data_IF_221118517315
#
_entry.id   IF_221118517315
#
_cell.length_a   1.000
_cell.length_b   1.000
_cell.length_c   1.000
_cell.angle_alpha   90.00
_cell.angle_beta   90.00
_cell.angle_gamma   90.00
#
_symmetry.space_group_name_H-M   'P 1'
#
loop_
_entity.id
_entity.type
_entity.pdbx_description
1 polymer ?
#
# COMPACT_ATOMS: atom_id res chain seq x y z
N UNK A 1 7.98 -1.85 4.02
CA UNK A 1 7.46 -1.34 5.54
C UNK A 1 8.29 -2.19 6.56
N UNK A 2 8.64 -3.43 6.15
CA UNK A 2 9.02 -4.55 7.34
C UNK A 2 10.19 -4.19 7.13
N UNK A 3 11.14 -3.92 6.11
CA UNK A 3 12.44 -3.57 6.20
C UNK A 3 13.44 -1.93 6.21
N UNK A 4 12.22 -1.03 6.16
CA UNK A 4 12.27 0.07 7.10
C UNK A 4 12.24 0.38 8.09
N UNK A 5 11.37 -0.56 8.71
CA UNK A 5 11.36 -0.63 10.14
C UNK A 5 13.00 -1.02 10.71
N UNK A 6 13.46 -2.58 10.37
CA UNK A 6 14.71 -2.85 10.72
C UNK A 6 15.75 -1.81 10.30
N UNK A 7 15.48 -1.29 9.38
CA UNK A 7 16.68 -0.37 9.11
C UNK A 7 16.58 0.55 10.27
N UNK A 8 15.87 1.34 10.61
CA UNK A 8 15.63 2.12 12.15
C UNK A 8 15.75 1.18 13.29
N UNK A 9 16.26 0.35 13.17
CA UNK A 9 16.71 -0.76 14.46
C UNK A 9 15.95 -1.13 14.83
N UNK A 10 14.44 -0.95 14.48
CA UNK A 10 13.52 -2.11 15.50
C UNK A 10 12.67 -2.77 14.33
N UNK A 11 12.11 -4.25 15.40
CA UNK A 11 11.03 -4.92 14.81
C UNK A 11 9.79 -5.15 15.20
N UNK A 12 8.94 -4.62 14.23
CA UNK A 12 8.00 -4.21 14.68
C UNK A 12 7.01 -5.52 14.83
N UNK A 13 5.88 -5.81 16.29
CA UNK A 13 5.53 -6.81 16.57
C UNK A 13 4.05 -6.81 15.57
N UNK A 14 4.37 -7.86 15.08
CA UNK A 14 2.98 -8.28 14.00
C UNK A 14 2.28 -9.04 14.83
N UNK A 15 1.00 -8.49 15.19
CA UNK A 15 -0.30 -8.64 16.14
C UNK A 15 -1.05 -9.80 15.34
N UNK A 16 -1.42 -9.09 14.14
CA UNK A 16 -2.07 -10.08 13.21
C UNK A 16 -1.45 -9.73 11.57
N UNK A 17 -1.62 -10.69 10.50
CA UNK A 17 -1.13 -10.45 9.22
C UNK A 17 -2.59 -10.85 8.30
N UNK A 18 -2.49 -9.39 7.60
CA UNK A 18 -3.83 -9.90 6.50
C UNK A 18 -3.46 -9.23 4.76
N UNK A 19 -3.70 -8.96 4.33
CA UNK A 19 -3.87 -8.98 2.38
C UNK A 19 -4.72 -7.86 2.11
N UNK A 20 -6.09 -7.66 2.34
CA UNK A 20 -6.53 -6.30 1.88
C UNK A 20 -6.48 -5.39 2.99
N UNK A 21 -6.09 -4.06 2.20
CA UNK A 21 -6.25 -2.78 3.16
C UNK A 21 -7.85 -2.37 3.77
N UNK A 22 -8.45 -2.85 3.15
CA UNK A 22 -10.22 -2.65 4.00
C UNK A 22 -10.42 -3.40 5.24
N UNK A 23 -9.61 -5.00 5.20
CA UNK A 23 -9.37 -5.09 6.33
C UNK A 23 -8.65 -5.03 7.52
N UNK A 24 -7.77 -4.30 6.89
CA UNK A 24 -6.36 -3.44 7.87
C UNK A 24 -6.77 -2.79 8.51
N UNK A 25 -7.87 -1.94 7.84
CA UNK A 25 -8.74 -0.39 8.16
C UNK A 25 -9.79 -1.16 9.11
N UNK A 26 -10.44 -1.78 9.00
CA UNK A 26 -11.55 -2.49 9.84
C UNK A 26 -11.10 -2.76 11.14
N UNK A 27 -9.55 -3.57 11.25
CA UNK A 27 -9.11 -3.80 12.22
C UNK A 27 -8.54 -3.15 12.94
N UNK A 28 -7.85 -1.55 12.18
CA UNK A 28 -7.21 -0.29 13.32
C UNK A 28 -8.72 0.14 14.04
N UNK A 29 -9.98 0.22 13.04
CA UNK A 29 -11.01 0.90 13.35
C UNK A 29 -11.81 0.80 14.99
N UNK A 30 -11.87 -0.77 14.81
CA UNK A 30 -11.89 -1.91 15.96
C UNK A 30 -11.27 -1.66 16.90
N UNK A 31 -9.78 -0.69 16.97
CA UNK A 31 -8.93 -0.37 18.22
C UNK A 31 -7.73 -1.98 18.14
N UNK A 32 -7.35 -2.66 17.15
CA UNK A 32 -6.74 -3.96 17.54
C UNK A 32 -5.56 -3.73 17.15
N UNK A 33 -4.93 -2.26 17.09
CA UNK A 33 -4.34 -1.46 16.58
C UNK A 33 -3.63 -0.61 15.41
N UNK A 34 -2.47 -0.45 14.91
CA UNK A 34 -1.97 0.74 14.10
C UNK A 34 -1.26 -0.12 12.96
N UNK A 35 -1.37 0.65 11.65
CA UNK A 35 -1.12 0.05 10.32
C UNK A 35 -0.31 0.77 9.89
N UNK A 36 0.70 0.04 9.00
CA UNK A 36 1.28 1.17 7.77
C UNK A 36 0.70 0.56 6.41
N UNK A 37 0.26 2.07 5.99
CA UNK A 37 -0.42 2.03 4.81
C UNK A 37 -0.20 2.71 3.25
N UNK A 38 -0.33 2.82 2.12
CA UNK A 38 -0.13 3.68 0.92
C UNK A 38 -1.04 4.89 1.32
N UNK A 39 -0.65 5.78 0.88
CA UNK A 39 -1.61 7.25 0.98
C UNK A 39 -2.32 7.12 0.43
N UNK A 40 -2.73 6.68 -0.92
CA UNK A 40 -3.97 6.03 -1.76
C UNK A 40 -5.17 5.75 -0.61
N UNK A 41 -4.74 4.98 0.12
CA UNK A 41 -5.63 4.46 1.27
C UNK A 41 -6.82 5.56 2.05
N UNK A 42 -6.01 6.92 2.05
CA UNK A 42 -6.59 7.56 2.78
C UNK A 42 -7.37 8.54 1.88
N UNK A 43 -7.64 8.02 0.45
CA UNK A 43 -8.10 8.82 -0.32
C UNK A 43 -9.65 8.46 -0.31
N UNK A 44 -10.52 7.49 0.62
CA UNK A 44 -11.76 7.16 1.23
C UNK A 44 -11.08 7.26 2.77
N UNK A 45 -12.54 8.25 3.42
CA UNK A 45 -12.47 8.02 4.15
C UNK A 45 -12.94 6.97 5.23
N UNK A 46 -12.72 6.52 6.44
CA UNK A 46 -12.68 5.94 7.50
C UNK A 46 -12.97 6.04 8.94
N UNK A 47 -14.25 5.70 9.19
CA UNK A 47 -14.74 5.66 10.34
C UNK A 47 -14.11 5.48 11.38
N UNK A 48 -14.07 5.94 12.42
CA UNK A 48 -12.55 5.47 13.80
C UNK A 48 -11.51 5.36 13.21
N UNK A 49 -10.61 5.82 11.96
CA UNK A 49 -9.53 5.89 11.80
C UNK A 49 -8.57 7.32 11.58
N UNK A 50 -7.76 7.18 11.87
CA UNK A 50 -7.05 8.71 11.67
C UNK A 50 -5.96 8.45 10.85
N UNK A 51 -5.25 9.00 9.82
CA UNK A 51 -4.41 8.51 9.29
C UNK A 51 -2.90 9.62 9.43
N UNK A 52 -1.79 9.67 9.69
CA UNK A 52 -1.05 10.25 9.87
C UNK A 52 0.49 9.81 8.90
N UNK A 53 0.78 10.60 8.70
CA UNK A 53 2.07 11.03 7.73
C UNK A 53 3.68 10.35 8.22
N UNK A 54 4.12 9.77 7.91
CA UNK A 54 5.29 9.64 8.37
C UNK A 54 6.15 11.07 7.81
N UNK A 55 7.15 10.95 8.49
CA UNK A 55 8.14 12.17 8.37
C UNK A 55 9.02 11.70 6.87
N UNK A 56 9.45 10.01 6.95
CA UNK A 56 9.88 9.54 6.03
C UNK A 56 9.36 9.01 4.84
N UNK A 57 9.70 9.08 3.59
CA UNK A 57 8.86 8.39 2.68
C UNK A 57 9.42 7.62 2.22
N UNK A 58 8.29 6.62 2.66
CA UNK A 58 8.55 4.76 2.50
C UNK A 58 7.93 4.57 1.52
N UNK A 59 8.72 4.20 -0.19
CA UNK A 59 7.96 3.49 -1.05
C UNK A 59 7.08 2.08 -1.23
N UNK A 60 6.12 2.96 -1.71
CA UNK A 60 5.24 1.44 -2.04
C UNK A 60 4.46 1.47 -3.15
N UNK A 61 5.81 0.47 -4.16
CA UNK A 61 5.85 0.25 -5.50
C UNK A 61 4.66 -0.30 -6.00
N UNK A 62 3.62 -0.10 -6.90
CA UNK A 62 2.75 -0.72 -8.15
C UNK A 62 3.24 -0.75 -9.35
N UNK A 63 3.20 -2.22 -9.47
CA UNK A 63 3.59 -3.22 -10.94
C UNK A 63 2.80 -3.68 -11.88
N UNK A 64 2.90 -3.50 -12.77
CA UNK A 64 1.51 -4.07 -14.15
C UNK A 64 3.15 -5.16 -14.87
N UNK A 65 2.73 -6.26 -14.93
CA UNK A 65 3.49 -7.23 -15.72
C UNK A 65 3.12 -7.50 -16.84
N UNK A 66 3.37 -8.21 -17.54
CA UNK A 66 2.67 -8.71 -18.62
C UNK A 66 3.79 -9.94 -19.39
N UNK A 67 3.36 -10.26 -20.44
CA UNK A 67 4.12 -11.33 -20.96
C UNK A 67 4.83 -10.58 -22.23
N UNK A 68 6.23 -11.05 -22.84
CA UNK A 68 6.69 -10.42 -23.97
C UNK A 68 6.60 -11.17 -24.83
N UNK A 69 5.10 -10.89 -25.72
CA UNK A 69 4.46 -11.21 -26.52
C UNK A 69 4.29 -10.04 -27.57
N UNK A 70 3.65 -10.40 -28.78
CA UNK A 70 3.31 -8.79 -29.36
C UNK A 70 1.89 -8.09 -29.22
N UNK A 71 1.99 -7.14 -28.27
CA UNK A 71 0.66 -6.73 -27.63
C UNK A 71 -0.59 -5.87 -28.53
N UNK A 72 -1.68 -6.24 -28.10
CA UNK A 72 -2.59 -5.91 -28.67
C UNK A 72 -3.01 -3.77 -28.70
N UNK A 73 -2.60 -3.36 -30.00
CA UNK A 73 -3.27 -1.91 -29.69
C UNK A 73 -3.66 -1.06 -28.39
N UNK A 74 -4.48 -1.68 -28.55
CA UNK A 74 -5.16 -1.13 -26.67
C UNK A 74 -4.30 -1.42 -25.59
N UNK A 75 -3.29 -2.72 -25.58
CA UNK A 75 -2.41 -2.48 -24.67
C UNK A 75 -1.63 -1.17 -24.39
N UNK A 76 -1.36 -1.50 -26.07
CA UNK A 76 0.44 -0.10 -26.06
C UNK A 76 -0.61 0.85 -25.64
N UNK A 77 -1.74 1.55 -26.13
CA UNK A 77 -2.49 2.46 -25.87
C UNK A 77 -2.42 3.02 -24.05
N UNK A 78 -2.64 1.63 -23.61
CA UNK A 78 -3.26 0.90 -22.13
C UNK A 78 -1.83 2.07 -21.50
N UNK A 79 -0.42 1.47 -21.73
CA UNK A 79 0.78 1.24 -21.11
C UNK A 79 1.44 2.86 -21.09
N UNK A 80 0.97 3.47 -22.60
CA UNK A 80 1.38 4.88 -22.78
C UNK A 80 0.31 5.85 -21.89
N UNK A 81 -0.47 5.62 -21.57
CA UNK A 81 -1.39 6.27 -20.35
C UNK A 81 -0.60 6.38 -19.24
N UNK A 82 -0.50 5.04 -18.94
CA UNK A 82 -0.08 4.72 -17.92
C UNK A 82 1.45 5.00 -17.18
N UNK A 83 2.16 5.60 -18.51
CA UNK A 83 3.96 6.22 -18.35
C UNK A 83 4.19 7.52 -17.67
N UNK A 84 2.35 8.51 -18.35
CA UNK A 84 2.57 10.07 -18.50
C UNK A 84 2.56 10.52 -19.38
#
# INVERSE_FOLDING_TARGET
>A
MRRACVEHGFHPLIVQQVFEPQTVLALVSAGNGVALLPETCALIHWPGVTFVTLEETIPADLYALWYDEPLPEVFSRLLTALRG
#
